data_IF_451861735468
#
_entry.id   IF_451861735468
#
_cell.length_a   1.000
_cell.length_b   1.000
_cell.length_c   1.000
_cell.angle_alpha   90.00
_cell.angle_beta   90.00
_cell.angle_gamma   90.00
#
_symmetry.space_group_name_H-M   'P 1'
#
loop_
_entity.id
_entity.type
_entity.pdbx_description
1 polymer ?
#
# COMPACT_ATOMS: atom_id res chain seq x y z
N UNK A 1 -1.13 1.63 14.35
CA UNK A 1 -0.29 1.22 15.27
C UNK A 1 1.05 1.73 14.74
N UNK A 2 1.95 2.33 15.18
CA UNK A 2 3.37 2.72 15.30
C UNK A 2 4.10 2.22 15.96
N UNK A 3 4.59 1.01 15.19
CA UNK A 3 5.94 0.41 16.14
C UNK A 3 7.13 1.50 15.59
N UNK A 4 8.10 1.88 16.45
CA UNK A 4 9.57 2.22 16.17
C UNK A 4 10.46 1.45 16.05
N UNK A 5 10.28 0.33 15.25
CA UNK A 5 11.22 -0.97 14.91
C UNK A 5 11.62 -0.55 13.69
N UNK A 6 13.08 -0.26 13.90
CA UNK A 6 13.83 0.32 12.33
C UNK A 6 14.22 -1.67 12.31
N UNK A 7 14.88 -2.09 11.03
CA UNK A 7 15.55 -2.92 10.79
C UNK A 7 16.63 -2.89 10.06
N UNK A 8 18.03 -3.55 10.84
CA UNK A 8 18.72 -3.58 10.53
C UNK A 8 19.72 -4.62 9.55
N UNK A 9 20.59 -4.43 8.45
CA UNK A 9 20.47 -5.81 8.09
C UNK A 9 22.32 -6.13 8.44
N UNK A 10 21.97 -6.99 9.24
CA UNK A 10 23.39 -7.52 9.97
C UNK A 10 24.29 -8.17 8.83
N UNK A 11 24.38 -8.82 7.87
CA UNK A 11 24.89 -9.99 6.77
C UNK A 11 23.72 -10.17 6.10
N UNK A 12 24.54 -10.43 4.89
CA UNK A 12 23.82 -11.40 3.46
C UNK A 12 25.31 -11.96 3.16
N UNK A 13 25.24 -13.17 3.14
CA UNK A 13 25.96 -14.13 2.93
C UNK A 13 25.59 -15.69 2.30
N UNK A 14 26.22 -16.21 1.13
CA UNK A 14 25.31 -17.20 0.70
C UNK A 14 23.79 -17.51 0.82
N UNK A 15 23.21 -16.47 0.11
CA UNK A 15 21.91 -16.00 -0.38
C UNK A 15 20.82 -16.65 1.42
N UNK A 16 21.97 -15.98 3.04
CA UNK A 16 21.14 -15.79 3.83
C UNK A 16 21.16 -14.36 4.25
N UNK A 17 19.91 -13.52 4.26
CA UNK A 17 19.91 -12.41 5.08
C UNK A 17 19.57 -12.01 6.62
N UNK A 18 20.65 -12.42 7.64
CA UNK A 18 20.09 -11.73 8.61
C UNK A 18 20.20 -10.63 9.11
N UNK A 19 18.35 -10.03 9.64
CA UNK A 19 18.09 -8.63 9.82
C UNK A 19 18.23 -8.41 11.33
N UNK A 20 18.24 -7.70 12.10
CA UNK A 20 18.25 -7.22 13.48
C UNK A 20 16.71 -5.68 13.59
N UNK A 21 16.10 -6.30 14.51
CA UNK A 21 15.02 -5.81 14.61
C UNK A 21 15.02 -4.89 15.87
N UNK A 22 15.58 -3.39 16.13
CA UNK A 22 15.39 -3.20 17.46
C UNK A 22 14.35 -1.99 17.38
N UNK A 23 13.68 -2.26 18.96
CA UNK A 23 12.71 -1.32 18.86
C UNK A 23 11.44 -2.07 20.15
N UNK A 24 10.77 -1.21 19.95
CA UNK A 24 9.41 -1.61 21.47
C UNK A 24 8.42 -2.82 20.25
N UNK A 25 9.09 -3.81 20.21
CA UNK A 25 8.18 -4.82 19.41
C UNK A 25 7.07 -5.06 20.85
N UNK A 26 5.51 -5.17 20.85
CA UNK A 26 4.61 -5.31 21.99
C UNK A 26 5.33 -6.81 22.55
N UNK A 27 5.73 -6.54 23.51
CA UNK A 27 6.40 -7.61 24.62
C UNK A 27 4.86 -9.09 24.59
N UNK A 28 4.09 -8.27 24.92
CA UNK A 28 2.52 -9.09 25.08
C UNK A 28 2.22 -9.72 23.61
N UNK A 29 2.26 -9.21 22.56
CA UNK A 29 1.89 -9.63 21.28
C UNK A 29 2.84 -10.64 21.15
N UNK A 30 4.05 -10.53 21.20
CA UNK A 30 5.13 -11.25 21.24
C UNK A 30 4.77 -12.44 21.87
N UNK A 31 5.21 -12.37 23.04
CA UNK A 31 4.49 -13.47 24.13
C UNK A 31 3.20 -13.92 23.73
N UNK A 32 2.35 -13.93 23.38
CA UNK A 32 1.12 -14.99 22.96
C UNK A 32 1.55 -15.19 21.65
N UNK A 33 2.22 -14.72 20.91
CA UNK A 33 2.52 -15.35 19.68
C UNK A 33 3.38 -16.62 19.59
N UNK A 34 4.52 -16.50 21.01
CA UNK A 34 4.94 -17.63 21.44
C UNK A 34 4.53 -18.74 22.06
N UNK A 35 3.50 -18.49 22.78
CA UNK A 35 2.61 -19.30 23.78
C UNK A 35 1.83 -19.97 22.91
N UNK A 36 1.12 -19.46 22.05
CA UNK A 36 0.28 -20.11 20.71
C UNK A 36 1.01 -21.28 19.96
N UNK A 37 1.81 -20.76 19.90
CA UNK A 37 3.20 -21.71 19.06
C UNK A 37 3.47 -22.57 20.11
N UNK A 38 3.75 -22.92 20.98
CA UNK A 38 4.03 -23.71 21.76
C UNK A 38 3.11 -24.70 21.93
N UNK A 39 1.92 -24.23 22.06
CA UNK A 39 0.52 -24.78 22.36
C UNK A 39 0.07 -26.14 20.67
N UNK A 40 0.09 -25.64 19.53
CA UNK A 40 0.29 -26.04 18.22
C UNK A 40 1.29 -26.95 18.69
N UNK A 41 2.80 -26.72 18.98
CA UNK A 41 4.04 -27.83 18.95
C UNK A 41 3.31 -28.86 19.68
N UNK A 42 2.74 -28.61 20.85
CA UNK A 42 2.30 -29.76 21.58
C UNK A 42 1.10 -30.72 21.63
N UNK A 43 0.21 -29.79 20.65
CA UNK A 43 -1.20 -30.84 20.36
C UNK A 43 -0.69 -31.62 19.13
N UNK A 44 0.50 -30.94 17.91
CA UNK A 44 0.90 -31.93 16.61
C UNK A 44 1.64 -32.77 17.14
N UNK A 45 2.61 -33.05 18.63
CA UNK A 45 3.52 -33.95 18.76
C UNK A 45 2.53 -35.21 19.28
N UNK A 46 1.50 -34.95 20.21
CA UNK A 46 0.32 -35.65 20.72
C UNK A 46 0.13 -36.93 19.23
N UNK A 47 -0.31 -36.20 17.89
CA UNK A 47 -0.70 -36.27 16.72
C UNK A 47 0.01 -37.55 15.20
N UNK A 48 1.58 -36.60 15.63
CA UNK A 48 2.32 -37.13 14.12
C UNK A 48 3.71 -37.38 15.13
N UNK A 49 4.58 -38.31 14.58
CA UNK A 49 5.67 -38.87 15.54
C UNK A 49 6.95 -37.72 14.02
N UNK A 50 7.01 -36.81 13.66
CA UNK A 50 7.46 -36.23 12.60
C UNK A 50 8.01 -35.20 13.02
N UNK A 51 9.46 -34.65 13.02
CA UNK A 51 10.02 -33.90 13.87
C UNK A 51 9.18 -32.15 13.01
N UNK A 52 8.87 -31.95 13.88
CA UNK A 52 8.25 -30.11 13.57
C UNK A 52 9.09 -29.14 13.55
N UNK A 53 9.06 -28.64 12.06
CA UNK A 53 9.58 -27.75 11.85
C UNK A 53 9.01 -26.26 12.44
N UNK A 54 9.30 -25.38 12.91
CA UNK A 54 9.05 -24.26 13.58
C UNK A 54 8.83 -23.19 11.85
N UNK A 55 7.32 -23.31 11.73
CA UNK A 55 6.94 -22.57 10.40
C UNK A 55 7.76 -20.97 10.03
N UNK A 56 8.31 -20.26 9.36
CA UNK A 56 9.26 -19.34 9.33
C UNK A 56 8.10 -18.00 9.61
N UNK A 57 8.92 -16.79 10.05
CA UNK A 57 8.40 -16.23 10.50
C UNK A 57 8.30 -15.06 9.41
N UNK A 58 7.62 -14.45 8.67
CA UNK A 58 7.48 -13.70 7.12
C UNK A 58 7.25 -12.46 8.29
N UNK A 59 8.62 -11.83 7.70
CA UNK A 59 8.92 -10.02 8.20
C UNK A 59 8.24 -9.35 6.57
N UNK A 60 7.45 -8.67 7.04
CA UNK A 60 7.03 -7.69 5.31
C UNK A 60 7.88 -6.33 6.03
N UNK A 61 8.88 -6.21 5.09
CA UNK A 61 9.57 -4.99 4.92
C UNK A 61 9.08 -4.20 4.08
N UNK A 62 8.09 -3.21 4.84
CA UNK A 62 7.19 -1.82 3.91
C UNK A 62 8.76 -0.61 3.99
N UNK A 63 8.53 -0.05 2.88
CA UNK A 63 9.07 1.39 2.38
C UNK A 63 8.42 2.05 3.90
N UNK A 64 8.95 2.74 4.73
CA UNK A 64 8.44 3.72 5.13
C UNK A 64 7.95 4.28 4.45
N UNK A 65 6.84 4.64 3.79
CA UNK A 65 6.35 6.00 2.52
C UNK A 65 5.49 6.66 3.89
N UNK A 66 5.36 7.53 3.67
CA UNK A 66 4.32 8.89 4.89
C UNK A 66 2.93 8.34 3.83
N UNK A 67 2.09 7.99 4.32
CA UNK A 67 0.97 7.56 4.71
C UNK A 67 0.19 9.89 3.51
N UNK A 68 -0.39 9.63 2.55
CA UNK A 68 -0.46 11.01 2.29
C UNK A 68 -1.41 12.28 3.18
N UNK A 69 -0.46 13.79 2.68
CA UNK A 69 -0.85 14.59 3.75
C UNK A 69 -1.93 14.91 3.74
N UNK A 70 -2.60 15.59 4.56
CA UNK A 70 -4.05 15.89 5.01
C UNK A 70 -3.69 17.22 5.68
N UNK A 71 -5.06 17.77 5.25
CA UNK A 71 -5.04 19.71 5.64
C UNK A 71 -4.72 20.40 4.58
N UNK A 72 -4.85 22.04 5.09
CA UNK A 72 -4.76 22.80 4.44
C UNK A 72 -3.40 23.09 3.99
N UNK A 73 -3.13 23.39 2.47
CA UNK A 73 -2.15 23.31 1.61
C UNK A 73 -1.04 21.57 1.56
N UNK A 74 -1.93 20.43 1.66
CA UNK A 74 -1.71 19.34 1.30
C UNK A 74 -1.24 19.00 0.22
N UNK A 75 -1.09 17.69 -0.60
CA UNK A 75 -1.42 17.15 -1.52
C UNK A 75 -2.54 16.70 -1.93
N UNK A 76 -3.15 16.31 -1.08
CA UNK A 76 -4.72 15.80 -0.77
C UNK A 76 -5.90 17.08 -1.31
N UNK A 77 -5.00 18.26 -0.75
CA UNK A 77 -6.26 19.13 -0.91
C UNK A 77 -5.90 20.00 -2.48
N UNK A 78 -5.33 19.47 -2.65
CA UNK A 78 -4.07 19.90 -4.32
C UNK A 78 -4.67 19.23 -5.33
N UNK A 79 -4.81 18.29 -5.24
CA UNK A 79 -5.67 16.86 -6.16
C UNK A 79 -6.79 17.36 -6.60
N UNK A 80 -7.83 17.06 -4.97
CA UNK A 80 -8.82 17.75 -4.85
C UNK A 80 -9.24 18.99 -5.72
N UNK A 81 -8.35 20.06 -5.90
CA UNK A 81 -8.53 21.30 -6.36
C UNK A 81 -8.33 20.95 -7.89
N UNK A 82 -7.60 20.26 -8.44
CA UNK A 82 -7.42 20.05 -9.77
C UNK A 82 -8.98 18.94 -10.60
N UNK A 83 -8.93 18.20 -9.51
CA UNK A 83 -10.17 17.32 -10.01
C UNK A 83 -11.20 18.13 -10.32
N UNK A 84 -11.82 19.37 -8.88
CA UNK A 84 -12.89 20.49 -9.02
C UNK A 84 -12.57 21.20 -10.88
N UNK A 85 -11.35 21.70 -11.08
CA UNK A 85 -10.75 22.73 -11.42
C UNK A 85 -11.59 21.93 -12.94
N UNK A 86 -11.14 20.56 -13.22
CA UNK A 86 -11.23 19.58 -14.54
C UNK A 86 -12.84 19.21 -15.20
N UNK A 87 -13.40 19.00 -13.81
CA UNK A 87 -14.71 18.15 -13.49
C UNK A 87 -15.56 19.89 -14.31
N UNK A 88 -15.09 21.20 -13.45
CA UNK A 88 -15.89 21.83 -14.00
C UNK A 88 -15.93 22.61 -15.66
N UNK A 89 -14.60 22.51 -15.75
CA UNK A 89 -14.01 23.03 -17.45
C UNK A 89 -14.97 21.83 -18.15
N UNK A 90 -14.21 20.58 -17.94
CA UNK A 90 -15.14 19.58 -19.25
C UNK A 90 -16.36 18.88 -18.94
N UNK A 91 -17.35 19.87 -17.72
CA UNK A 91 -18.48 19.40 -17.46
C UNK A 91 -19.06 17.57 -16.90
N UNK A 92 -18.37 17.00 -16.39
CA UNK A 92 -18.18 15.79 -16.05
C UNK A 92 -18.33 15.73 -14.45
N UNK A 93 -18.59 14.59 -13.36
CA UNK A 93 -19.01 14.67 -12.33
C UNK A 93 -17.49 14.73 -11.87
N UNK A 94 -16.96 15.04 -10.38
CA UNK A 94 -16.15 14.97 -9.69
C UNK A 94 -15.17 13.57 -9.64
N UNK A 95 -16.76 12.76 -9.11
CA UNK A 95 -16.30 11.63 -9.10
C UNK A 95 -15.89 10.48 -10.41
N UNK A 96 -16.24 10.70 -11.33
CA UNK A 96 -15.63 10.25 -12.76
C UNK A 96 -14.69 10.53 -13.28
N UNK A 97 -13.93 12.32 -12.85
CA UNK A 97 -12.40 12.72 -13.12
C UNK A 97 -11.78 11.99 -12.61
N UNK A 98 -11.76 12.01 -10.91
CA UNK A 98 -11.49 11.51 -10.47
C UNK A 98 -10.90 9.86 -10.53
N UNK A 99 -12.11 8.58 -10.49
CA UNK A 99 -11.76 7.91 -11.35
C UNK A 99 -10.73 7.98 -12.65
N UNK A 100 -10.73 8.75 -13.90
CA UNK A 100 -10.13 8.81 -14.74
C UNK A 100 -8.34 9.20 -14.59
N UNK A 101 -8.22 10.00 -13.72
CA UNK A 101 -6.74 10.53 -12.98
C UNK A 101 -6.36 9.33 -12.72
N UNK A 102 -7.02 8.43 -11.70
CA UNK A 102 -6.37 7.25 -10.91
C UNK A 102 -6.17 5.82 -12.02
N UNK A 103 -7.30 5.83 -13.36
CA UNK A 103 -6.89 5.00 -14.39
C UNK A 103 -5.27 5.47 -15.15
N UNK A 104 -5.26 6.80 -15.63
CA UNK A 104 -4.53 6.93 -16.03
C UNK A 104 -2.46 7.22 -15.04
N UNK A 105 -3.43 7.17 -14.08
CA UNK A 105 -1.55 7.38 -13.13
C UNK A 105 -1.54 5.78 -13.17
N UNK A 106 -2.57 4.76 -13.13
CA UNK A 106 -2.29 3.13 -12.88
C UNK A 106 -1.33 2.36 -14.44
N UNK A 107 -2.30 3.18 -15.17
CA UNK A 107 -1.90 2.38 -16.90
C UNK A 107 -0.58 3.48 -17.15
N UNK A 108 -0.22 4.17 -16.84
CA UNK A 108 0.73 4.82 -16.98
C UNK A 108 2.07 5.32 -16.77
N UNK A 109 1.62 6.04 -14.94
CA UNK A 109 2.73 5.81 -14.35
C UNK A 109 3.06 4.99 -13.19
N UNK A 110 2.43 4.00 -13.24
CA UNK A 110 2.53 2.99 -12.43
C UNK A 110 2.26 3.26 -10.69
N UNK A 111 0.76 3.64 -10.76
CA UNK A 111 -0.10 4.02 -9.60
C UNK A 111 -0.76 2.22 -9.56
N UNK A 112 -0.63 1.89 -8.13
CA UNK A 112 -0.93 0.30 -7.68
C UNK A 112 -2.37 -0.15 -7.72
N UNK A 113 -2.39 -1.18 -8.09
CA UNK A 113 -4.19 -1.80 -8.07
C UNK A 113 -4.31 -1.98 -6.55
N UNK A 114 -5.92 -1.87 -6.74
CA UNK A 114 -6.91 -2.47 -5.83
C UNK A 114 -6.13 -4.04 -5.89
N UNK A 115 -6.18 -4.68 -4.28
CA UNK A 115 -5.71 -5.90 -3.70
C UNK A 115 -6.61 -6.43 -2.89
N UNK A 116 -7.06 -7.26 -3.52
CA UNK A 116 -8.21 -8.25 -2.53
C UNK A 116 -7.58 -8.59 -1.40
N UNK A 117 -8.29 -9.28 -0.57
CA UNK A 117 -8.39 -10.25 0.82
C UNK A 117 -6.82 -11.03 0.69
N UNK A 118 -6.91 -11.70 -0.62
CA UNK A 118 -6.47 -13.15 -0.85
C UNK A 118 -4.91 -12.14 -1.78
N UNK A 119 -4.52 -10.71 -1.76
CA UNK A 119 -3.61 -10.53 -2.51
C UNK A 119 -3.74 -9.94 -4.00
N UNK A 120 -4.91 -10.56 -4.77
CA UNK A 120 -4.67 -10.54 -5.98
C UNK A 120 -5.56 -9.33 -6.32
N UNK A 121 -5.14 -9.03 -7.62
CA UNK A 121 -5.86 -8.05 -7.91
C UNK A 121 -7.23 -8.02 -8.26
N UNK A 122 -8.39 -6.88 -7.97
CA UNK A 122 -9.57 -6.65 -7.88
C UNK A 122 -9.83 -6.25 -9.66
N UNK A 123 -10.63 -6.72 -9.97
CA UNK A 123 -10.56 -6.59 -11.46
C UNK A 123 -12.33 -5.70 -11.78
N UNK A 124 -11.89 -4.95 -12.46
CA UNK A 124 -13.04 -4.23 -13.47
C UNK A 124 -13.74 -4.97 -14.56
N UNK A 125 -14.62 -6.10 -14.46
CA UNK A 125 -15.03 -7.23 -15.36
C UNK A 125 -15.69 -6.17 -16.98
N UNK A 126 -16.07 -4.81 -16.17
CA UNK A 126 -16.91 -3.83 -17.43
C UNK A 126 -15.66 -3.80 -18.66
N UNK A 127 -14.54 -2.86 -18.24
CA UNK A 127 -13.46 -2.52 -18.61
C UNK A 127 -12.56 -3.63 -19.08
N UNK A 128 -12.24 -4.71 -18.34
CA UNK A 128 -10.99 -6.09 -18.75
C UNK A 128 -10.22 -5.25 -18.19
N UNK A 129 -9.67 -4.53 -16.79
CA UNK A 129 -8.45 -3.95 -16.22
C UNK A 129 -8.83 -4.07 -14.85
N UNK A 130 -7.58 -3.78 -14.09
CA UNK A 130 -7.98 -4.13 -12.44
C UNK A 130 -8.02 -2.78 -12.08
N UNK A 131 -8.83 -2.26 -10.97
CA UNK A 131 -9.51 -1.00 -10.30
C UNK A 131 -7.94 -0.70 -9.78
N UNK A 132 -7.92 0.78 -9.86
CA UNK A 132 -6.72 1.59 -9.34
C UNK A 132 -7.26 1.45 -7.64
N UNK A 133 -5.98 1.50 -6.64
CA UNK A 133 -5.70 1.75 -5.54
C UNK A 133 -6.85 2.89 -4.54
N UNK A 134 -7.26 2.49 -3.33
CA UNK A 134 -7.95 3.53 -2.90
C UNK A 134 -7.01 4.39 -2.32
N UNK A 135 -7.56 5.98 -2.88
CA UNK A 135 -6.55 6.77 -2.21
C UNK A 135 -6.28 6.53 -0.54
N UNK A 136 -7.24 5.87 0.01
CA UNK A 136 -7.17 6.37 1.60
C UNK A 136 -5.51 5.15 1.67
N UNK A 137 -5.16 4.54 1.06
CA UNK A 137 -3.76 3.43 1.11
C UNK A 137 -3.26 4.04 0.33
N UNK A 138 -3.52 5.63 -0.10
CA UNK A 138 -2.12 6.04 -1.03
C UNK A 138 -1.14 6.66 -0.19
N UNK A 139 0.32 6.82 -0.50
CA UNK A 139 1.10 7.58 -0.02
C UNK A 139 1.57 8.49 -0.40
N UNK A 140 2.65 9.46 0.26
CA UNK A 140 2.71 10.73 -0.29
C UNK A 140 3.18 10.86 -1.84
N UNK A 141 4.48 9.57 -2.66
CA UNK A 141 4.78 9.14 -3.95
C UNK A 141 3.60 9.16 -4.47
N UNK A 142 2.62 7.63 -4.22
CA UNK A 142 1.60 7.56 -4.94
C UNK A 142 0.70 8.89 -5.30
N UNK A 143 0.21 9.89 -4.10
CA UNK A 143 -0.23 10.92 -4.21
C UNK A 143 0.65 11.71 -5.72
N UNK A 144 1.58 11.99 -5.31
CA UNK A 144 2.39 12.47 -6.65
C UNK A 144 1.88 12.06 -8.49
N UNK A 145 1.92 10.75 -7.88
CA UNK A 145 1.49 10.13 -9.63
C UNK A 145 0.47 10.69 -9.86
N UNK A 146 -0.80 10.50 -8.87
CA UNK A 146 -1.95 10.76 -8.99
C UNK A 146 -2.08 12.57 -9.04
N UNK A 147 -1.43 13.38 -8.84
CA UNK A 147 -0.97 14.75 -9.54
C UNK A 147 -0.46 15.19 -10.50
N UNK A 148 0.30 14.07 -11.00
CA UNK A 148 1.02 14.13 -12.37
C UNK A 148 0.10 13.62 -13.34
N UNK A 149 -1.05 12.78 -13.52
CA UNK A 149 -1.87 12.19 -13.94
C UNK A 149 -3.20 13.23 -14.50
N UNK A 150 -3.23 14.11 -13.41
CA UNK A 150 -4.43 15.12 -13.25
C UNK A 150 -3.76 16.32 -14.27
N UNK A 151 -2.14 16.37 -13.99
CA UNK A 151 -1.69 17.23 -14.91
C UNK A 151 -1.90 16.93 -16.34
N UNK A 152 -1.38 16.05 -16.84
CA UNK A 152 -1.12 15.08 -17.97
C UNK A 152 -2.91 15.16 -18.92
N UNK A 153 -4.20 14.78 -17.67
CA UNK A 153 -5.28 15.14 -18.82
C UNK A 153 -5.59 16.36 -18.64
N UNK A 154 -5.60 17.41 -18.13
CA UNK A 154 -5.54 18.76 -17.91
C UNK A 154 -4.62 19.28 -18.93
N UNK A 155 -3.66 19.32 -19.56
CA UNK A 155 -2.66 19.34 -20.50
C UNK A 155 -3.30 18.50 -22.24
N UNK A 156 -3.97 17.78 -21.78
CA UNK A 156 -4.72 16.89 -23.11
C UNK A 156 -5.92 17.43 -23.45
N UNK A 157 -6.31 18.19 -22.34
CA UNK A 157 -7.76 18.54 -22.62
C UNK A 157 -7.67 20.14 -22.74
N UNK A 158 -6.41 21.11 -22.99
CA UNK A 158 -6.51 22.37 -22.97
C UNK A 158 -7.11 23.16 -21.76
N UNK A 159 -6.97 22.57 -20.60
CA UNK A 159 -7.08 23.16 -19.48
C UNK A 159 -5.85 23.63 -18.89
N UNK A 160 -6.25 24.59 -17.89
CA UNK A 160 -5.20 25.21 -16.92
C UNK A 160 -5.18 25.30 -15.76
N UNK A 161 -4.53 24.45 -15.03
CA UNK A 161 -4.87 24.34 -13.42
C UNK A 161 -3.84 25.13 -12.67
N UNK A 162 -4.08 25.72 -11.40
CA UNK A 162 -3.52 26.61 -11.19
C UNK A 162 -3.25 26.31 -9.38
#
# INVERSE_FOLDING_TARGET
MKTDASVEIVRWQGNELTVRLPGEIDKKQMDFYIQHRRELYKRNMKKNKRPFHYPLIELLLSDKYKKRTTGKNSQNTKLHGMIRAIANDTGNDFEMVKYVIKQKAMNELGYPTMRGDDGEPVWNALLNEPFPQSEADCTTVEESLLIEAAYLIAAENGIVLN
#
